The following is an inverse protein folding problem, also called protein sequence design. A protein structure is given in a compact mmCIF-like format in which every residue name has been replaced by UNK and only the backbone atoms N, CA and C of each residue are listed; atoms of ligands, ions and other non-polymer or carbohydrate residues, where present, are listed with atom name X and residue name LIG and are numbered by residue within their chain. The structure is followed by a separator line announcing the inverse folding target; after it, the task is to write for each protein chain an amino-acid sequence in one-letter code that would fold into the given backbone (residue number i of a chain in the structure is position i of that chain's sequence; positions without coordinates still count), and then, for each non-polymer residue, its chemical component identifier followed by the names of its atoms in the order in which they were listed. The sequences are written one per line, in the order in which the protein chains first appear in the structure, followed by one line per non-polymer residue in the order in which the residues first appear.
data_IF_518091840099
#
_entry.id   IF_518091840099
#
_cell.length_a   1.000
_cell.length_b   1.000
_cell.length_c   1.000
_cell.angle_alpha   90.00
_cell.angle_beta   90.00
_cell.angle_gamma   90.00
#
_symmetry.space_group_name_H-M   'P 1'
#
loop_
_entity.id
_entity.type
_entity.pdbx_description
1 polymer ?
#
# COMPACT_ATOMS: atom_id res chain seq x y z
N UNK A 1 -8.06 0.97 23.02
CA UNK A 1 -6.91 -0.09 22.48
C UNK A 1 -6.94 -0.03 20.78
N UNK A 2 -6.22 0.48 20.00
CA UNK A 2 -6.11 -0.21 18.37
C UNK A 2 -6.29 -1.52 18.47
N UNK A 3 -7.57 -1.67 17.33
CA UNK A 3 -7.76 -2.95 17.10
C UNK A 3 -7.25 -3.66 15.69
N UNK A 4 -5.88 -4.10 16.26
CA UNK A 4 -5.03 -4.85 15.13
C UNK A 4 -5.02 -6.36 14.90
N UNK A 5 -5.99 -6.62 15.62
CA UNK A 5 -6.80 -8.32 15.13
C UNK A 5 -7.03 -8.10 13.80
N UNK A 6 -6.47 -9.28 13.19
CA UNK A 6 -6.19 -9.48 11.51
C UNK A 6 -7.74 -9.74 11.12
N UNK A 7 -8.93 -10.84 11.77
CA UNK A 7 -10.03 -10.64 11.77
C UNK A 7 -10.74 -9.20 11.29
N UNK A 8 -10.69 -8.88 12.61
CA UNK A 8 -11.29 -7.42 12.26
C UNK A 8 -10.95 -6.62 11.23
N UNK A 9 -9.47 -6.58 10.85
CA UNK A 9 -8.97 -6.02 9.56
C UNK A 9 -10.10 -6.45 8.27
N UNK A 10 -9.70 -7.81 8.43
CA UNK A 10 -10.24 -8.47 6.96
C UNK A 10 -11.78 -8.46 6.84
N UNK A 11 -12.39 -8.74 8.13
CA UNK A 11 -14.08 -8.34 8.02
C UNK A 11 -14.06 -6.65 7.65
N UNK A 12 -13.10 -5.21 7.68
CA UNK A 12 -13.61 -4.37 7.50
C UNK A 12 -13.55 -4.39 5.75
N UNK A 13 -12.42 -5.06 5.23
CA UNK A 13 -12.02 -5.20 3.52
C UNK A 13 -13.25 -5.73 3.27
N UNK A 14 -13.46 -7.16 3.64
CA UNK A 14 -14.31 -7.57 2.94
C UNK A 14 -15.96 -6.65 3.06
N UNK A 15 -16.15 -5.95 4.08
CA UNK A 15 -17.38 -5.21 3.54
C UNK A 15 -16.99 -3.50 3.43
N UNK A 16 -16.29 -3.27 2.86
CA UNK A 16 -15.05 -2.56 2.09
C UNK A 16 -15.73 -1.09 2.96
N UNK A 17 -15.67 -1.10 4.21
CA UNK A 17 -15.20 0.09 5.51
C UNK A 17 -13.97 0.75 4.95
N UNK A 18 -14.15 1.49 5.66
CA UNK A 18 -13.09 2.68 5.30
C UNK A 18 -12.16 2.85 6.25
N UNK A 19 -10.51 2.26 5.85
CA UNK A 19 -9.63 1.81 6.70
C UNK A 19 -8.68 3.23 7.21
N UNK A 20 -9.42 4.67 6.99
CA UNK A 20 -8.44 5.82 7.16
C UNK A 20 -8.11 5.75 8.51
N UNK A 21 -6.60 6.06 8.44
CA UNK A 21 -5.68 6.41 10.06
C UNK A 21 -5.66 4.77 10.30
N UNK A 22 -6.07 3.49 10.33
CA UNK A 22 -5.92 1.87 10.80
C UNK A 22 -4.59 2.46 11.11
N UNK A 23 -4.40 1.64 11.92
CA UNK A 23 -2.84 0.59 12.21
C UNK A 23 -3.00 -0.60 11.91
N UNK A 24 -1.98 -0.47 10.96
CA UNK A 24 -1.68 -2.18 10.13
C UNK A 24 -0.21 -2.74 10.18
N UNK A 25 0.20 -1.36 10.70
CA UNK A 25 1.76 -2.18 11.41
C UNK A 25 2.19 -3.15 11.37
N UNK A 26 3.41 -3.69 10.68
CA UNK A 26 3.65 -5.30 10.95
C UNK A 26 2.80 -6.63 10.55
N UNK A 27 1.57 -6.18 10.11
CA UNK A 27 0.56 -7.40 9.75
C UNK A 27 1.13 -7.73 8.50
N UNK A 28 0.36 -9.34 8.52
CA UNK A 28 0.63 -10.40 7.55
C UNK A 28 -0.48 -9.77 6.58
N UNK A 29 -0.50 -9.14 5.19
CA UNK A 29 -1.95 -8.66 4.65
C UNK A 29 -1.41 -9.55 2.87
N UNK A 30 -0.33 -10.18 2.99
CA UNK A 30 -0.55 -10.99 1.58
C UNK A 30 -1.42 -11.39 1.10
N UNK A 31 -1.53 -11.04 -0.14
CA UNK A 31 -2.74 -11.36 -0.68
C UNK A 31 -4.02 -11.22 -0.36
N UNK A 32 -4.36 -9.88 0.28
CA UNK A 32 -5.31 -9.19 0.56
C UNK A 32 -5.86 -8.29 -0.30
N UNK A 33 -7.01 -8.22 -0.77
CA UNK A 33 -7.91 -7.41 -1.74
C UNK A 33 -7.70 -5.88 -1.49
N UNK A 34 -7.13 -5.01 -1.01
CA UNK A 34 -7.54 -3.65 -1.12
C UNK A 34 -7.95 -2.73 -2.05
N UNK A 35 -8.15 -3.32 -3.07
CA UNK A 35 -8.70 -2.66 -4.71
C UNK A 35 -10.00 -1.57 -4.32
N UNK A 36 -9.34 -0.03 -4.21
CA UNK A 36 -10.44 1.06 -4.17
C UNK A 36 -11.24 1.05 -3.28
N UNK A 37 -10.18 0.67 -1.85
CA UNK A 37 -10.50 1.15 -0.73
C UNK A 37 -10.14 2.47 0.06
N UNK A 38 -10.50 2.89 1.01
CA UNK A 38 -9.76 4.38 1.63
C UNK A 38 -8.75 3.84 2.72
N UNK A 39 -7.54 4.16 2.13
CA UNK A 39 -6.19 3.82 3.53
C UNK A 39 -5.92 5.46 3.44
N UNK A 40 -6.35 6.27 3.48
CA UNK A 40 -5.62 7.67 3.54
C UNK A 40 -5.18 8.05 5.17
N UNK A 41 -3.90 8.09 5.45
CA UNK A 41 -3.59 8.30 6.59
C UNK A 41 -2.91 6.47 7.26
N UNK A 42 -3.28 5.43 6.81
CA UNK A 42 -3.01 3.81 7.08
C UNK A 42 -1.82 4.14 7.27
N UNK A 43 -1.55 3.49 8.86
CA UNK A 43 -0.19 3.27 9.26
C UNK A 43 0.19 1.68 8.88
N UNK A 44 0.86 1.57 7.59
CA UNK A 44 1.45 0.53 6.50
C UNK A 44 2.74 0.26 7.31
N UNK A 45 3.45 0.61 7.95
CA UNK A 45 4.64 0.39 8.69
C UNK A 45 5.28 -1.16 8.52
N UNK A 46 6.24 -1.81 7.64
CA UNK A 46 7.02 -2.65 8.05
C UNK A 46 5.60 -4.27 7.78
N UNK A 47 4.66 -3.60 7.16
CA UNK A 47 3.64 -4.32 6.38
C UNK A 47 3.83 -5.51 5.85
N UNK A 48 3.42 -6.88 5.44
CA UNK A 48 3.85 -7.52 4.53
C UNK A 48 2.64 -7.67 3.29
N UNK A 49 2.86 -7.22 2.16
CA UNK A 49 2.02 -7.05 1.31
C UNK A 49 2.12 -7.40 0.36
N UNK A 50 3.14 -8.91 -0.28
CA UNK A 50 3.43 -9.53 -0.63
C UNK A 50 2.00 -9.63 -1.70
N UNK A 51 2.25 -9.27 -3.04
CA UNK A 51 0.78 -10.04 -3.92
C UNK A 51 -0.70 -9.59 -3.50
N UNK A 52 -0.25 -8.42 -2.51
CA UNK A 52 -1.57 -7.98 -2.34
C UNK A 52 -1.96 -6.94 -3.43
N UNK A 53 -3.48 -6.60 -3.69
CA UNK A 53 -4.10 -5.83 -4.29
C UNK A 53 -4.32 -4.69 -4.33
N UNK A 54 -3.92 -3.83 -4.15
CA UNK A 54 -4.27 -2.15 -3.62
C UNK A 54 -4.44 -1.25 -5.07
N UNK A 55 -5.44 -1.90 -6.37
CA UNK A 55 -5.63 -1.09 -7.24
C UNK A 55 -6.61 -0.27 -6.77
N UNK A 56 -6.18 1.32 -7.39
CA UNK A 56 -7.30 1.98 -7.21
C UNK A 56 -7.83 2.74 -5.93
N UNK A 57 -6.47 1.66 -4.90
CA UNK A 57 -7.05 2.45 -3.58
C UNK A 57 -6.30 3.98 -3.30
N UNK A 58 -7.04 4.44 -2.18
CA UNK A 58 -6.47 5.87 -1.49
C UNK A 58 -5.62 5.74 -0.39
N UNK A 59 -4.51 6.03 -0.90
CA UNK A 59 -2.92 5.91 0.00
C UNK A 59 -2.36 7.62 0.30
N UNK A 60 -3.14 8.18 -0.01
CA UNK A 60 -2.38 9.89 0.39
C UNK A 60 -2.37 9.84 1.99
N UNK A 61 -1.29 10.05 2.10
CA UNK A 61 -0.25 10.12 3.21
C UNK A 61 -0.19 9.54 4.23
N UNK A 62 -0.67 7.79 3.46
CA UNK A 62 -0.12 6.41 4.16
C UNK A 62 1.18 6.17 4.60
N UNK A 63 1.47 5.50 5.74
CA UNK A 63 3.12 5.09 5.85
C UNK A 63 3.41 4.05 5.41
N UNK A 64 3.89 3.92 4.38
CA UNK A 64 4.67 2.53 3.59
C UNK A 64 5.39 2.12 4.13
N UNK A 65 6.35 2.85 4.86
CA UNK A 65 8.04 2.67 5.83
C UNK A 65 8.35 1.43 5.88
N UNK A 66 9.36 0.38 4.66
CA UNK A 66 9.91 -0.54 4.86
C UNK A 66 8.64 -1.71 4.70
N UNK A 67 7.54 -1.16 3.91
CA UNK A 67 6.56 -2.39 3.66
C UNK A 67 6.85 -3.23 2.47
N UNK A 68 6.48 -4.10 2.38
CA UNK A 68 7.12 -5.54 1.26
C UNK A 68 6.27 -5.62 0.40
N UNK A 69 6.20 -5.10 -1.00
CA UNK A 69 5.31 -4.53 -1.70
C UNK A 69 5.47 -5.94 -2.82
N UNK A 70 6.47 -6.88 -2.42
CA UNK A 70 6.63 -7.28 -3.58
C UNK A 70 5.72 -7.98 -4.54
N UNK A 71 5.66 -7.78 -6.18
CA UNK A 71 4.16 -8.54 -7.05
C UNK A 71 3.19 -7.62 -6.60
N UNK A 72 3.20 -7.04 -6.01
CA UNK A 72 1.58 -5.89 -5.47
C UNK A 72 1.22 -5.27 -6.33
N UNK A 73 0.19 -5.28 -6.43
CA UNK A 73 -0.74 -3.96 -7.75
C UNK A 73 -1.03 -3.17 -6.80
N UNK A 74 -0.43 -1.97 -7.40
CA UNK A 74 -0.43 -0.43 -7.08
C UNK A 74 -1.45 0.33 -8.12
N UNK A 75 -1.73 -0.11 -9.30
CA UNK A 75 -1.90 0.77 -10.69
C UNK A 75 -3.24 1.56 -10.21
N UNK A 76 -3.16 2.85 -10.73
CA UNK A 76 -3.98 3.71 -10.62
C UNK A 76 -4.05 3.88 -8.73
N UNK A 77 -3.39 3.71 -7.91
CA UNK A 77 -3.22 4.25 -6.73
C UNK A 77 -3.22 5.62 -6.69
N UNK A 78 -3.85 6.02 -5.46
CA UNK A 78 -3.31 7.49 -5.36
C UNK A 78 -2.28 7.68 -4.37
N UNK A 79 -1.31 8.21 -4.56
CA UNK A 79 0.06 8.14 -3.42
C UNK A 79 0.44 8.91 -3.06
N UNK A 80 -0.66 10.51 -3.16
CA UNK A 80 0.07 11.86 -2.80
C UNK A 80 0.66 11.81 -1.21
N UNK A 81 1.97 12.40 -0.97
CA UNK A 81 2.45 12.24 0.08
C UNK A 81 2.67 10.53 1.02
N UNK A 82 2.05 9.24 0.18
CA UNK A 82 2.62 8.49 0.72
C UNK A 82 3.72 7.86 0.83
N UNK A 83 4.36 7.63 2.13
CA UNK A 83 5.87 7.18 2.70
C UNK A 83 6.46 5.98 2.14
N UNK A 84 7.63 5.62 1.25
CA UNK A 84 7.41 4.34 0.04
C UNK A 84 9.44 4.07 0.54
N UNK A 85 10.02 5.17 2.10
CA UNK A 85 10.60 5.21 2.07
C UNK A 85 11.16 3.58 2.74
N UNK A 86 12.21 2.58 2.15
CA UNK A 86 12.53 1.31 2.51
C UNK A 86 11.43 0.04 2.06
N UNK A 87 10.59 0.98 1.02
CA UNK A 87 10.00 -0.62 0.60
C UNK A 87 9.99 -1.45 0.10
N UNK A 88 9.99 -2.77 -0.04
CA UNK A 88 10.52 -3.62 -0.95
C UNK A 88 9.35 -3.26 -2.06
N UNK A 89 9.86 -3.02 -3.76
CA UNK A 89 9.09 -3.09 -4.36
C UNK A 89 9.44 -3.66 -5.97
N UNK A 90 9.96 -5.50 -5.59
CA UNK A 90 10.40 -5.77 -6.98
C UNK A 90 8.96 -6.61 -6.94
N UNK A 91 9.49 -6.24 -8.65
CA UNK A 91 8.05 -6.67 -9.31
C UNK A 91 6.28 -6.27 -9.05
N UNK A 92 6.19 -5.21 -8.17
CA UNK A 92 5.10 -4.51 -7.73
C UNK A 92 5.05 -3.77 -9.28
N UNK A 93 3.64 -3.37 -9.55
CA UNK A 93 3.45 -2.56 -10.53
C UNK A 93 2.58 -1.37 -9.80
N UNK A 94 2.44 0.00 -10.50
CA UNK A 94 2.30 1.61 -10.39
C UNK A 94 1.63 1.92 -12.03
N UNK A 95 0.88 1.26 -12.74
CA UNK A 95 0.42 1.56 -13.46
C UNK A 95 -0.65 3.07 -13.42
N UNK A 96 -0.10 3.98 -13.71
CA UNK A 96 -1.92 5.10 -13.63
C UNK A 96 -1.77 5.25 -11.89
N UNK A 97 -0.60 5.14 -11.14
CA UNK A 97 -0.50 5.97 -9.88
C UNK A 97 -0.08 7.25 -10.03
N UNK A 98 -0.67 7.98 -9.53
CA UNK A 98 -0.58 9.35 -9.13
C UNK A 98 -0.14 9.52 -7.77
N UNK A 99 1.05 10.87 -7.44
CA UNK A 99 0.73 11.72 -6.90
C UNK A 99 2.59 11.55 -6.27
N UNK A 100 3.22 10.47 -6.99
CA UNK A 100 4.77 10.11 -6.59
C UNK A 100 5.57 11.15 -7.20
N UNK A 101 6.62 11.20 -6.41
CA UNK A 101 7.54 12.51 -6.20
C UNK A 101 8.42 11.78 -7.25
N UNK A 102 9.50 12.22 -8.13
CA UNK A 102 10.11 12.42 -8.60
C UNK A 102 11.25 11.28 -8.29
N UNK A 103 11.96 11.95 -7.29
CA UNK A 103 13.02 10.67 -6.68
C UNK A 103 12.20 9.51 -5.89
N UNK A 104 10.96 9.66 -5.48
CA UNK A 104 10.23 8.15 -5.09
C UNK A 104 10.14 7.38 -6.30
N UNK A 105 9.67 7.46 -7.40
CA UNK A 105 9.68 6.92 -8.88
C UNK A 105 10.96 6.56 -8.83
N UNK A 106 11.82 7.08 -8.87
CA UNK A 106 13.64 6.79 -9.57
C UNK A 106 13.92 5.59 -8.44
N UNK A 107 13.09 6.07 -7.19
CA UNK A 107 13.66 4.86 -5.94
C UNK A 107 13.29 3.35 -6.67
N UNK A 108 11.35 3.65 -6.65
CA UNK A 108 10.88 2.52 -6.98
C UNK A 108 11.05 1.33 -8.10
N UNK A 109 11.57 2.28 -9.28
CA UNK A 109 12.44 1.75 -10.52
C UNK A 109 13.51 0.90 -10.64
N UNK A 110 14.54 2.01 -9.40
CA UNK A 110 15.63 0.73 -8.88
C UNK A 110 14.89 -0.19 -8.40
N UNK A 111 14.60 -0.18 -7.59
CA UNK A 111 13.87 -1.50 -6.42
C UNK A 111 13.19 -2.54 -7.50
N UNK A 112 12.63 -2.41 -8.94
CA UNK A 112 12.41 -3.56 -9.59
C UNK A 112 10.73 -3.01 -10.12
N UNK A 113 10.06 -2.31 -9.36
CA UNK A 113 8.84 -1.91 -9.97
C UNK A 113 8.55 -1.48 -11.22
N UNK A 114 7.52 -1.43 -11.99
CA UNK A 114 7.02 -1.41 -13.60
C UNK A 114 6.18 -0.16 -13.11
N UNK A 115 5.50 0.39 -14.48
CA UNK A 115 4.56 0.91 -14.83
C UNK A 115 4.58 2.59 -14.38
N UNK A 116 6.08 2.70 -13.99
CA UNK A 116 6.34 4.13 -13.76
C UNK A 116 7.01 5.12 -14.50
N UNK A 117 6.99 4.69 -16.08
CA UNK A 117 7.59 5.33 -17.19
C UNK A 117 6.97 6.49 -17.49
#
# INVERSE_FOLDING_TARGET
MANRDLKYVLRKVYNHESLVGIDLRNLYLSFVDFSSLELRRADLEGCCLSHALLDGSDLTDANLTNAKLSHASLNRAKLAGAILKGAIADGASFEGATGLTPSTIEYLKSKGATGLD
#
